data_IF_373884236686
#
_entry.id   IF_373884236686
#
_cell.length_a   1.000
_cell.length_b   1.000
_cell.length_c   1.000
_cell.angle_alpha   90.00
_cell.angle_beta   90.00
_cell.angle_gamma   90.00
#
_symmetry.space_group_name_H-M   'P 1'
#
loop_
_entity.id
_entity.type
_entity.pdbx_description
1 polymer ?
#
# COMPACT_ATOMS: atom_id res chain seq x y z
N UNK A 1 15.08 15.01 -10.04
CA UNK A 1 13.56 15.02 -10.17
C UNK A 1 12.93 15.55 -8.58
N UNK A 2 11.32 15.75 -9.62
CA UNK A 2 10.67 16.93 -8.49
C UNK A 2 9.10 15.55 -7.45
N UNK A 3 9.45 16.07 -6.61
CA UNK A 3 8.22 15.41 -5.42
C UNK A 3 7.02 16.09 -5.65
N UNK A 4 5.78 15.93 -5.61
CA UNK A 4 4.92 16.23 -6.08
C UNK A 4 3.74 15.67 -5.10
N UNK A 5 3.00 16.88 -4.11
CA UNK A 5 1.87 16.28 -3.43
C UNK A 5 0.64 16.30 -4.18
N UNK A 6 0.12 15.34 -4.39
CA UNK A 6 -1.33 15.30 -4.91
C UNK A 6 -2.43 14.56 -4.23
N UNK A 7 -3.62 14.72 -4.64
CA UNK A 7 -4.50 14.18 -4.26
C UNK A 7 -5.39 13.36 -4.97
N UNK A 8 -5.54 12.30 -4.92
CA UNK A 8 -6.26 10.99 -5.76
C UNK A 8 -6.68 10.15 -4.95
N UNK A 9 -8.13 9.97 -5.41
CA UNK A 9 -9.36 8.39 -4.89
C UNK A 9 -9.49 9.08 -3.08
N UNK A 10 -9.81 10.24 -3.08
CA UNK A 10 -9.40 10.94 -1.54
C UNK A 10 -8.37 10.97 -0.36
N UNK A 11 -6.90 10.42 -0.95
CA UNK A 11 -5.97 10.38 -0.39
C UNK A 11 -5.02 11.48 -0.74
N UNK A 12 -4.27 11.69 -0.25
CA UNK A 12 -3.10 12.58 -0.15
C UNK A 12 -1.73 11.56 -0.30
N UNK A 13 -1.48 11.94 -1.89
CA UNK A 13 0.27 11.15 -2.07
C UNK A 13 0.98 11.66 -2.42
N UNK A 14 2.31 10.86 -2.50
CA UNK A 14 3.32 11.78 -3.06
C UNK A 14 3.86 11.37 -4.46
N UNK A 15 3.97 12.01 -5.42
CA UNK A 15 4.52 11.27 -6.77
C UNK A 15 5.83 11.95 -7.20
N UNK A 16 6.23 11.19 -7.99
CA UNK A 16 7.43 12.27 -8.49
C UNK A 16 7.09 12.54 -10.18
N UNK A 17 7.89 13.19 -10.93
CA UNK A 17 7.73 13.61 -12.06
C UNK A 17 8.85 12.52 -13.05
N UNK A 18 9.62 11.86 -12.38
CA UNK A 18 10.66 10.48 -12.96
C UNK A 18 10.33 9.87 -13.44
N UNK A 19 8.61 9.80 -13.04
CA UNK A 19 7.52 8.29 -13.52
C UNK A 19 6.68 8.51 -14.66
N UNK A 20 6.45 10.22 -15.00
CA UNK A 20 5.89 10.48 -15.47
C UNK A 20 6.12 9.73 -17.21
N UNK A 21 4.99 9.67 -17.74
CA UNK A 21 5.14 9.18 -18.99
C UNK A 21 5.52 7.45 -18.80
N UNK A 22 5.62 7.30 -18.57
CA UNK A 22 6.50 5.31 -18.16
C UNK A 22 5.01 4.37 -17.91
N UNK A 23 5.16 3.47 -18.11
CA UNK A 23 3.90 2.64 -18.88
C UNK A 23 4.00 2.24 -16.85
N UNK A 24 3.93 3.16 -15.90
CA UNK A 24 3.95 2.52 -14.29
C UNK A 24 3.28 3.44 -13.76
N UNK A 25 2.56 3.11 -12.58
CA UNK A 25 2.16 4.19 -11.59
C UNK A 25 3.23 3.76 -10.08
N UNK A 26 3.71 4.78 -9.86
CA UNK A 26 4.68 4.94 -8.45
C UNK A 26 3.57 6.38 -7.29
N UNK A 27 3.51 5.78 -5.92
CA UNK A 27 3.49 6.95 -4.75
C UNK A 27 3.31 6.52 -3.85
N UNK A 28 3.34 7.34 -3.06
CA UNK A 28 3.65 6.95 -1.30
C UNK A 28 2.71 7.78 -0.65
N UNK A 29 1.57 7.07 0.25
CA UNK A 29 1.05 7.55 0.79
C UNK A 29 1.29 7.82 1.96
N UNK A 30 0.55 9.39 2.70
CA UNK A 30 1.09 10.22 3.78
C UNK A 30 -0.19 8.99 5.06
N UNK A 31 -0.26 9.87 6.15
CA UNK A 31 -0.97 9.34 6.90
C UNK A 31 -2.65 9.37 7.01
N UNK A 32 -2.77 10.28 6.15
CA UNK A 32 -4.21 10.97 5.70
C UNK A 32 -5.40 10.20 4.89
N UNK A 33 -6.18 10.05 4.91
CA UNK A 33 -7.45 9.25 4.44
C UNK A 33 -8.04 7.95 4.69
N UNK A 34 -7.28 7.36 5.94
CA UNK A 34 -7.93 5.86 6.25
C UNK A 34 -8.67 5.92 6.89
N UNK A 35 -9.09 5.25 8.13
CA UNK A 35 -10.39 4.56 8.71
C UNK A 35 -9.76 4.32 10.20
N UNK A 36 -8.49 4.52 10.12
CA UNK A 36 -7.84 4.24 11.65
C UNK A 36 -7.73 4.96 12.85
N UNK A 37 -8.09 5.25 14.25
CA UNK A 37 -7.58 5.88 14.83
C UNK A 37 -6.56 5.63 16.01
N UNK A 38 -6.45 6.91 17.04
CA UNK A 38 -5.82 6.41 17.68
C UNK A 38 -4.22 6.89 17.08
N UNK A 39 -3.00 6.17 17.31
CA UNK A 39 -1.91 6.17 17.26
C UNK A 39 -1.95 5.38 15.38
N UNK A 40 -2.50 4.99 15.20
CA UNK A 40 -2.69 4.66 13.84
C UNK A 40 -3.88 5.65 13.01
N UNK A 41 -3.97 6.57 13.36
CA UNK A 41 -4.95 7.87 12.33
C UNK A 41 -3.81 8.35 11.37
N UNK A 42 -4.15 8.09 10.16
CA UNK A 42 -5.85 7.08 10.15
C UNK A 42 -5.60 6.13 9.22
N UNK A 43 -4.13 6.44 7.50
CA UNK A 43 -4.03 5.33 6.79
C UNK A 43 -3.35 4.17 7.10
N UNK A 44 -3.42 4.07 8.29
CA UNK A 44 -2.38 2.81 8.69
C UNK A 44 -2.54 1.46 7.72
N UNK A 45 -1.19 1.03 6.77
CA UNK A 45 -1.55 -0.29 6.26
C UNK A 45 -0.74 -1.76 6.49
N UNK A 46 -0.25 -1.42 8.02
CA UNK A 46 0.10 -2.08 8.30
C UNK A 46 -0.62 -3.29 9.14
N UNK A 47 -0.67 -4.50 9.03
CA UNK A 47 -1.17 -5.93 9.60
C UNK A 47 -0.72 -6.24 10.86
N UNK A 48 0.73 -5.72 11.20
CA UNK A 48 1.63 -6.49 12.11
C UNK A 48 1.69 -5.25 13.21
N UNK A 49 0.87 -3.99 13.52
CA UNK A 49 1.01 -3.29 14.35
C UNK A 49 -0.08 -3.42 15.46
N UNK A 50 -1.11 -4.30 15.68
CA UNK A 50 -1.87 -3.96 16.58
C UNK A 50 -3.23 -3.12 16.25
N UNK A 51 -3.25 -2.62 15.31
CA UNK A 51 -4.39 -2.16 14.53
C UNK A 51 -6.08 -3.17 14.11
N UNK A 52 -6.85 -2.75 14.43
CA UNK A 52 -8.16 -3.68 13.71
C UNK A 52 -7.81 -4.19 12.64
N UNK A 53 -7.45 -4.94 11.73
CA UNK A 53 -7.76 -6.13 10.71
C UNK A 53 -8.42 -5.45 9.88
N UNK A 54 -9.67 -5.60 10.31
CA UNK A 54 -10.61 -4.84 9.36
C UNK A 54 -10.63 -3.43 8.65
N UNK A 55 -9.97 -2.32 9.69
CA UNK A 55 -9.41 -0.90 9.18
C UNK A 55 -8.46 -1.05 8.40
N UNK A 56 -6.99 -1.66 8.47
CA UNK A 56 -6.06 -1.94 7.53
C UNK A 56 -6.37 -2.60 6.57
N UNK A 57 -7.81 -3.43 6.48
CA UNK A 57 -7.82 -3.41 4.33
C UNK A 57 -8.55 -2.73 4.17
N UNK A 58 -9.47 -1.99 5.21
CA UNK A 58 -10.28 -0.97 4.04
C UNK A 58 -9.15 -0.07 3.18
N UNK A 59 -8.14 0.44 4.80
CA UNK A 59 -6.93 1.13 3.57
C UNK A 59 -6.45 1.42 3.08
N UNK A 60 -6.42 0.08 3.07
CA UNK A 60 -5.10 -0.83 1.28
C UNK A 60 -6.32 -0.90 0.62
N UNK A 61 -7.43 -0.60 0.67
CA UNK A 61 -8.74 -0.81 -0.76
C UNK A 61 -8.42 0.22 -1.14
N UNK A 62 -8.22 1.61 -0.42
CA UNK A 62 -8.37 3.07 -0.55
C UNK A 62 -6.50 3.34 -1.36
N UNK A 63 -5.66 2.76 -0.93
CA UNK A 63 -4.66 3.04 -1.38
C UNK A 63 -4.21 2.14 -2.65
N UNK A 64 -5.10 1.12 -2.82
CA UNK A 64 -5.20 0.42 -4.31
C UNK A 64 -5.82 1.35 -5.53
N UNK A 65 -6.67 1.70 -4.74
CA UNK A 65 -7.40 2.78 -5.74
C UNK A 65 -7.08 4.19 -6.33
N UNK A 66 -6.13 4.16 -4.85
CA UNK A 66 -4.98 5.48 -5.45
C UNK A 66 -4.64 4.98 -6.47
N UNK A 67 -4.20 4.02 -7.21
CA UNK A 67 -3.63 3.25 -7.83
C UNK A 67 -3.88 2.96 -9.00
N UNK A 68 -5.75 2.75 -8.94
CA UNK A 68 -6.25 2.42 -9.88
C UNK A 68 -6.38 1.31 -10.27
N UNK A 69 -6.25 0.35 -9.36
CA UNK A 69 -6.60 -1.50 -9.19
C UNK A 69 -7.06 -1.71 -7.73
N UNK A 70 -7.85 -3.07 -7.81
CA UNK A 70 -8.19 -3.58 -6.92
C UNK A 70 -7.40 -4.20 -6.04
N UNK A 71 -8.01 -4.30 -5.00
CA UNK A 71 -6.69 -4.90 -3.54
C UNK A 71 -7.13 -6.53 -3.67
N UNK A 72 -7.02 -7.00 -4.50
CA UNK A 72 -7.01 -8.38 -5.09
C UNK A 72 -5.79 -8.41 -6.16
N UNK A 73 -5.76 -7.17 -6.40
CA UNK A 73 -4.26 -7.24 -7.55
C UNK A 73 -2.96 -6.69 -7.29
N UNK A 74 -3.54 -6.35 -5.33
CA UNK A 74 -2.05 -6.19 -4.93
C UNK A 74 -1.14 -7.86 -4.15
N UNK A 75 0.26 -7.31 -4.36
CA UNK A 75 1.03 -8.16 -3.30
C UNK A 75 1.73 -7.29 -1.91
N UNK A 76 1.51 -8.08 -0.73
CA UNK A 76 1.90 -7.22 0.07
C UNK A 76 2.71 -8.37 0.74
N UNK A 77 4.15 -8.05 0.97
CA UNK A 77 5.22 -8.60 1.42
C UNK A 77 5.17 -8.44 2.97
N UNK A 78 5.63 -9.64 4.39
CA UNK A 78 6.47 -9.69 5.36
C UNK A 78 7.43 -9.16 5.56
N UNK A 79 7.36 -7.75 5.80
CA UNK A 79 9.00 -7.02 5.44
C UNK A 79 9.45 -7.31 6.90
N UNK A 80 10.96 -8.11 6.78
CA UNK A 80 11.68 -7.90 7.45
C UNK A 80 13.19 -6.97 7.42
N UNK A 81 13.65 -6.62 8.57
CA UNK A 81 14.98 -5.87 8.17
C UNK A 81 15.99 -6.60 7.66
N UNK A 82 16.28 -6.21 6.38
CA UNK A 82 16.78 -6.93 5.91
C UNK A 82 17.33 -6.78 4.35
N UNK A 83 18.13 -7.32 3.54
CA UNK A 83 17.71 -7.07 2.41
C UNK A 83 18.08 -7.95 0.87
N UNK A 84 16.67 -9.12 1.18
CA UNK A 84 16.43 -10.10 0.50
C UNK A 84 15.52 -9.59 -0.43
N UNK A 85 15.26 -9.75 -1.77
CA UNK A 85 14.41 -9.16 -2.40
C UNK A 85 13.36 -10.68 -3.10
N UNK A 86 12.22 -10.29 -3.34
CA UNK A 86 10.97 -11.27 -3.70
C UNK A 86 11.11 -10.94 -4.76
N UNK A 87 10.81 -11.78 -5.82
CA UNK A 87 9.59 -11.83 -7.36
C UNK A 87 9.03 -12.19 -7.03
N UNK A 88 7.95 -11.34 -7.61
CA UNK A 88 6.52 -11.72 -7.56
C UNK A 88 6.10 -11.85 -9.25
N UNK A 89 5.06 -12.36 -9.21
CA UNK A 89 4.30 -12.61 -10.63
C UNK A 89 2.66 -12.71 -10.92
N UNK A 90 1.85 -12.85 -11.89
CA UNK A 90 0.93 -12.93 -10.98
C UNK A 90 0.18 -13.90 -10.73
N UNK A 91 0.37 -14.92 -9.69
CA UNK A 91 0.28 -16.22 -9.31
C UNK A 91 0.21 -15.38 -8.07
N UNK A 92 1.07 -14.26 -7.25
CA UNK A 92 0.95 -14.15 -6.03
C UNK A 92 -0.28 -12.64 -5.98
N UNK A 93 -1.02 -12.51 -6.88
CA UNK A 93 -1.94 -11.08 -6.71
C UNK A 93 -3.03 -11.88 -5.45
N UNK A 94 -3.17 -10.87 -4.54
CA UNK A 94 -3.87 -10.90 -3.33
C UNK A 94 -3.44 -11.22 -2.19
N UNK A 95 -1.96 -11.83 -2.39
CA UNK A 95 -1.58 -12.21 -1.37
C UNK A 95 -0.80 -10.89 0.09
N UNK A 96 -1.18 -11.60 0.85
CA UNK A 96 -0.81 -10.62 2.27
C UNK A 96 -1.50 -9.47 2.07
N UNK A 97 -2.99 -9.38 1.84
CA UNK A 97 -3.99 -8.62 1.70
C UNK A 97 -4.83 -8.25 2.80
N UNK A 98 -5.22 -9.47 3.62
CA UNK A 98 -5.84 -9.48 4.91
C UNK A 98 -5.58 -10.05 5.86
N UNK A 99 -4.00 -10.81 5.53
CA UNK A 99 -3.38 -11.49 6.76
C UNK A 99 -1.87 -11.55 6.42
N UNK A 100 -0.91 -11.52 7.22
CA UNK A 100 0.14 -11.95 7.23
C UNK A 100 0.63 -13.20 6.80
N UNK A 101 -0.62 -13.95 6.80
CA UNK A 101 0.35 -15.98 7.07
C UNK A 101 0.22 -16.28 5.40
N UNK A 102 -0.73 -15.00 4.88
CA UNK A 102 0.10 -15.81 3.10
C UNK A 102 0.80 -14.39 2.47
N UNK A 103 1.50 -13.19 2.80
CA UNK A 103 2.05 -12.48 2.55
C UNK A 103 3.65 -13.02 1.99
N UNK A 104 3.93 -12.74 0.84
CA UNK A 104 5.14 -12.97 0.55
C UNK A 104 6.34 -12.63 1.19
N UNK A 105 7.03 -13.36 1.87
CA UNK A 105 8.34 -13.39 2.28
C UNK A 105 9.48 -12.35 1.90
N UNK A 106 9.98 -11.30 2.28
CA UNK A 106 11.30 -10.61 2.21
C UNK A 106 12.07 -10.27 3.05
#
# INVERSE_FOLDING_TARGET
MARRMTSTAALDVLTWSAFDGLALAALVTTRDGGVSTGPYASLNLSLGVGDEPGRVVDNRRRAAAALGCDLSDMVFCHQTHGRDVAVVGDGDRGRGTATIADAVPC
#
